data_IF_155846596058
#
_entry.id   IF_155846596058
#
_cell.length_a   1.000
_cell.length_b   1.000
_cell.length_c   1.000
_cell.angle_alpha   90.00
_cell.angle_beta   90.00
_cell.angle_gamma   90.00
#
_symmetry.space_group_name_H-M   'P 1'
#
loop_
_entity.id
_entity.type
_entity.pdbx_description
1 polymer ?
#
# COMPACT_ATOMS: atom_id res chain seq x y z
N UNK A 1 4.19 -0.41 -25.90
CA UNK A 1 4.96 1.06 -25.89
C UNK A 1 4.59 1.61 -24.76
N UNK A 2 4.90 1.55 -23.36
CA UNK A 2 5.31 2.40 -22.12
C UNK A 2 6.09 3.99 -22.51
N UNK A 3 5.49 5.08 -22.44
CA UNK A 3 6.05 5.96 -22.34
C UNK A 3 6.77 6.37 -20.99
N UNK A 4 7.81 6.50 -20.55
CA UNK A 4 8.36 7.28 -19.46
C UNK A 4 7.90 8.45 -19.51
N UNK A 5 7.29 9.37 -18.69
CA UNK A 5 7.49 11.14 -18.88
C UNK A 5 8.82 11.30 -17.59
N UNK A 6 9.39 11.76 -18.24
CA UNK A 6 10.82 12.33 -17.70
C UNK A 6 10.35 13.60 -17.04
N UNK A 7 10.09 14.26 -15.76
CA UNK A 7 10.11 15.60 -15.66
C UNK A 7 11.53 15.81 -15.58
N UNK A 8 11.98 16.96 -16.23
CA UNK A 8 13.31 17.72 -15.68
C UNK A 8 13.26 18.59 -15.33
N UNK A 9 13.86 18.91 -14.05
CA UNK A 9 13.69 19.81 -13.00
C UNK A 9 14.46 21.15 -12.98
N UNK A 10 13.94 21.96 -13.30
CA UNK A 10 14.65 23.96 -14.16
C UNK A 10 14.53 24.46 -12.88
N UNK A 11 15.26 23.86 -11.59
CA UNK A 11 15.89 25.09 -11.31
C UNK A 11 16.28 26.11 -11.49
N UNK A 12 15.84 27.60 -11.69
CA UNK A 12 16.41 28.81 -12.15
C UNK A 12 16.94 29.97 -10.94
N UNK A 13 17.77 29.57 -10.47
CA UNK A 13 18.61 29.98 -9.15
C UNK A 13 18.46 31.65 -9.24
N UNK A 14 17.68 32.57 -9.10
CA UNK A 14 17.75 33.86 -9.07
C UNK A 14 17.87 33.82 -7.37
N UNK A 15 19.31 35.31 -7.40
CA UNK A 15 19.87 35.62 -6.75
C UNK A 15 19.04 37.00 -6.55
N UNK A 16 18.53 37.16 -5.02
CA UNK A 16 17.77 38.71 -4.74
C UNK A 16 18.74 39.15 -4.07
N UNK A 17 19.23 39.93 -4.48
CA UNK A 17 19.96 40.81 -3.41
C UNK A 17 19.54 41.74 -2.67
N UNK A 18 19.03 41.66 -1.04
CA UNK A 18 18.39 42.21 -0.86
C UNK A 18 19.16 43.27 0.21
N UNK A 19 19.21 44.95 -0.01
CA UNK A 19 19.53 45.76 0.53
C UNK A 19 19.84 45.93 1.86
N UNK A 20 20.85 45.63 2.53
CA UNK A 20 21.08 46.28 3.61
C UNK A 20 20.98 47.78 4.27
N UNK A 21 20.06 48.35 3.96
CA UNK A 21 19.73 49.93 4.26
C UNK A 21 18.99 49.46 5.69
N UNK A 22 19.25 49.12 6.78
CA UNK A 22 18.29 49.57 7.87
C UNK A 22 19.09 51.19 8.72
N UNK A 23 18.03 51.99 7.88
CA UNK A 23 18.38 53.43 8.31
C UNK A 23 17.52 53.67 9.50
N UNK A 24 17.94 53.41 10.51
CA UNK A 24 17.48 53.91 11.91
C UNK A 24 16.63 55.39 11.76
N UNK A 25 15.39 55.53 11.23
CA UNK A 25 14.73 57.19 11.10
C UNK A 25 14.46 57.48 12.20
N UNK A 26 15.45 57.42 13.30
CA UNK A 26 14.78 57.91 15.03
C UNK A 26 16.41 58.92 14.85
N UNK A 27 16.35 60.38 15.04
CA UNK A 27 17.50 61.19 15.30
C UNK A 27 17.94 60.72 16.61
N UNK A 28 19.63 60.78 17.18
CA UNK A 28 20.19 60.02 18.28
C UNK A 28 19.40 61.13 19.49
N UNK A 29 19.48 62.30 19.52
CA UNK A 29 18.65 62.67 20.47
C UNK A 29 17.28 62.22 20.78
N UNK A 30 16.57 61.50 20.56
CA UNK A 30 15.12 60.72 20.77
C UNK A 30 15.30 60.65 22.46
N UNK A 31 16.21 59.47 22.48
CA UNK A 31 16.46 58.78 23.83
C UNK A 31 17.11 59.86 25.37
N UNK A 32 17.60 61.03 24.10
CA UNK A 32 18.48 61.92 25.56
C UNK A 32 17.59 62.59 26.73
N UNK A 33 16.53 62.56 26.66
CA UNK A 33 15.24 63.13 27.44
C UNK A 33 15.22 62.52 28.27
N UNK A 34 16.15 62.46 29.62
CA UNK A 34 16.33 61.49 30.36
C UNK A 34 15.13 61.18 31.71
N UNK A 35 14.62 60.27 31.40
CA UNK A 35 13.06 60.28 32.19
C UNK A 35 13.71 60.08 33.58
N UNK A 36 13.10 61.15 34.61
CA UNK A 36 13.23 61.24 35.52
C UNK A 36 13.02 60.40 35.93
N UNK A 37 13.65 59.24 37.00
CA UNK A 37 13.05 58.38 37.70
C UNK A 37 12.24 59.00 38.71
N UNK A 38 10.76 58.78 38.67
CA UNK A 38 9.46 59.12 39.43
C UNK A 38 8.61 58.66 39.10
N UNK A 39 8.47 57.14 38.91
CA UNK A 39 7.24 56.41 38.77
C UNK A 39 7.38 55.31 39.83
N UNK A 40 7.57 55.15 41.24
CA UNK A 40 7.32 54.01 41.53
C UNK A 40 6.22 54.29 42.66
N UNK A 41 4.49 54.23 42.08
CA UNK A 41 3.55 53.44 43.05
C UNK A 41 2.18 53.17 42.30
N UNK A 42 1.77 51.69 42.45
CA UNK A 42 1.07 50.55 42.81
C UNK A 42 0.30 50.65 41.36
N UNK A 43 0.67 49.55 40.58
CA UNK A 43 0.10 48.79 39.91
C UNK A 43 -0.29 47.49 40.48
N UNK A 44 -1.65 47.76 41.28
CA UNK A 44 -2.32 46.46 41.76
C UNK A 44 -1.80 45.08 41.38
N UNK A 45 -0.90 44.04 42.12
CA UNK A 45 -1.14 43.10 41.40
C UNK A 45 -2.14 42.25 41.31
N UNK A 46 -3.18 42.09 40.27
CA UNK A 46 -4.19 41.40 40.17
C UNK A 46 -3.20 40.91 39.31
N UNK A 47 -3.97 39.06 39.22
CA UNK A 47 -4.02 38.42 38.17
C UNK A 47 -4.34 38.60 37.07
N UNK A 48 -3.89 39.78 36.40
CA UNK A 48 -4.42 40.53 34.55
C UNK A 48 -4.07 39.83 33.61
N UNK A 49 -4.20 38.47 33.57
CA UNK A 49 -4.06 37.96 32.16
C UNK A 49 -5.54 38.25 31.42
N UNK A 50 -6.76 38.55 31.68
CA UNK A 50 -8.22 38.13 31.96
C UNK A 50 -8.57 39.94 31.51
N UNK A 51 -7.68 40.51 30.96
CA UNK A 51 -7.93 42.14 31.03
C UNK A 51 -7.28 42.55 29.23
N UNK A 52 -6.15 42.10 28.42
CA UNK A 52 -5.39 42.17 27.55
C UNK A 52 -6.10 41.29 25.90
N UNK A 53 -6.46 42.01 25.16
CA UNK A 53 -6.69 41.56 24.33
C UNK A 53 -5.93 40.36 23.70
N UNK A 54 -6.52 39.42 22.94
CA UNK A 54 -5.78 38.41 22.08
C UNK A 54 -4.72 39.50 20.84
N UNK A 55 -3.33 38.82 20.68
CA UNK A 55 -2.16 39.87 20.08
C UNK A 55 -1.78 41.10 20.36
N UNK A 56 -2.01 41.63 21.74
CA UNK A 56 -1.75 42.82 22.30
C UNK A 56 -0.29 42.16 22.63
N UNK A 57 0.82 41.55 22.86
CA UNK A 57 2.17 41.64 22.39
C UNK A 57 2.25 41.05 20.54
N UNK A 58 3.00 42.41 20.50
CA UNK A 58 3.24 42.35 19.07
C UNK A 58 4.03 41.19 18.80
N UNK A 59 4.96 40.69 19.40
CA UNK A 59 5.10 39.14 19.37
C UNK A 59 4.37 38.36 19.91
N UNK A 60 3.97 36.82 19.19
CA UNK A 60 3.34 36.07 19.02
C UNK A 60 3.87 35.03 20.42
N UNK A 61 4.80 35.05 20.37
CA UNK A 61 5.99 34.12 21.37
C UNK A 61 5.68 34.76 22.68
N UNK A 62 5.60 35.99 23.04
CA UNK A 62 5.58 36.74 24.34
C UNK A 62 4.26 36.55 24.79
N UNK A 63 2.79 36.98 23.60
CA UNK A 63 1.88 36.69 24.00
C UNK A 63 1.68 35.36 24.83
N UNK A 64 1.99 34.48 24.15
CA UNK A 64 1.46 32.94 24.34
C UNK A 64 2.34 32.58 25.92
N UNK A 65 3.33 32.68 25.73
CA UNK A 65 4.31 32.67 26.90
C UNK A 65 3.88 33.41 28.29
N UNK A 66 3.12 34.63 27.89
CA UNK A 66 2.32 35.61 29.17
C UNK A 66 0.83 35.03 29.79
N UNK A 67 0.34 34.27 28.38
CA UNK A 67 -0.90 33.57 28.79
C UNK A 67 -0.54 31.95 29.31
N UNK A 68 0.45 31.19 29.39
CA UNK A 68 1.25 30.39 29.67
C UNK A 68 0.52 28.91 29.02
N UNK A 69 0.54 29.89 27.07
CA UNK A 69 -0.01 28.34 26.56
C UNK A 69 1.47 28.09 25.31
N UNK A 70 1.90 27.52 25.17
CA UNK A 70 2.91 26.76 24.24
C UNK A 70 2.49 27.35 22.47
N UNK A 71 3.75 28.29 22.36
CA UNK A 71 2.99 28.58 21.29
C UNK A 71 4.02 27.77 20.79
N UNK A 72 2.81 27.17 19.30
CA UNK A 72 2.90 26.57 18.04
C UNK A 72 2.94 27.71 17.08
N UNK A 73 3.65 27.38 15.65
CA UNK A 73 4.24 28.15 14.79
C UNK A 73 2.90 27.68 14.06
N UNK A 74 1.83 28.42 13.45
CA UNK A 74 0.84 28.43 12.87
C UNK A 74 1.61 27.14 11.37
N UNK A 75 2.58 27.81 11.06
CA UNK A 75 3.28 26.71 9.93
C UNK A 75 3.99 25.63 9.83
N UNK A 76 4.65 25.12 11.24
CA UNK A 76 4.84 23.90 11.88
C UNK A 76 3.25 22.65 11.85
N UNK A 77 2.80 23.80 12.89
CA UNK A 77 1.43 22.64 12.39
C UNK A 77 0.47 22.37 11.57
N UNK A 78 0.98 23.51 10.41
CA UNK A 78 -0.26 23.23 9.02
C UNK A 78 1.04 22.08 8.75
N UNK A 79 2.18 22.33 8.73
CA UNK A 79 3.20 21.76 8.05
C UNK A 79 3.29 20.01 8.06
N UNK A 80 3.08 19.70 9.49
CA UNK A 80 2.74 18.20 10.39
C UNK A 80 1.68 17.90 10.19
N UNK A 81 0.63 18.86 9.69
CA UNK A 81 -0.76 18.05 9.02
C UNK A 81 -0.61 17.71 7.59
N UNK A 82 -0.15 18.24 6.94
CA UNK A 82 0.64 17.78 5.53
C UNK A 82 1.01 16.68 5.25
N UNK A 83 2.31 16.88 5.75
CA UNK A 83 3.15 15.12 6.28
C UNK A 83 1.96 13.97 6.58
N UNK A 84 1.28 14.33 7.69
CA UNK A 84 0.48 13.12 7.75
C UNK A 84 -0.15 12.78 6.94
N UNK A 85 -1.15 14.07 6.20
CA UNK A 85 -2.35 13.61 5.31
C UNK A 85 -1.75 12.58 3.89
N UNK A 86 -0.08 13.60 3.54
CA UNK A 86 0.39 13.12 2.19
C UNK A 86 0.86 11.74 2.71
N UNK A 87 1.08 10.52 4.49
CA UNK A 87 1.61 9.57 4.63
C UNK A 87 -0.03 9.16 4.71
N UNK A 88 -0.78 9.41 5.04
CA UNK A 88 -1.91 8.73 5.22
C UNK A 88 -2.62 8.43 3.59
N UNK A 89 -2.62 9.23 2.80
CA UNK A 89 -3.25 8.89 1.47
C UNK A 89 -2.25 8.17 0.42
N UNK A 90 -1.04 8.13 0.80
CA UNK A 90 -0.06 7.30 0.20
C UNK A 90 -0.73 5.64 0.57
N UNK A 91 -0.51 5.37 1.96
CA UNK A 91 -0.97 4.25 3.15
C UNK A 91 -2.56 4.00 2.58
N UNK A 92 -3.29 4.26 1.51
CA UNK A 92 -4.87 4.22 1.26
C UNK A 92 -4.67 3.59 0.24
N UNK A 93 -3.52 4.36 -0.66
CA UNK A 93 -2.93 4.32 -2.12
C UNK A 93 -2.69 2.94 -2.59
N UNK A 94 -1.91 2.12 -1.26
CA UNK A 94 -1.24 0.88 -1.49
C UNK A 94 -2.12 0.12 -0.77
N UNK A 95 -3.25 0.10 0.14
CA UNK A 95 -3.65 -0.26 0.37
C UNK A 95 -5.23 -0.86 -1.22
N UNK A 96 -4.94 0.13 -2.18
CA UNK A 96 -6.29 -0.23 -2.67
C UNK A 96 -5.57 -0.74 -3.73
N UNK A 97 -4.18 -0.94 -4.02
CA UNK A 97 -3.66 -1.75 -4.93
C UNK A 97 -3.41 -2.88 -4.61
N UNK A 98 -2.96 -2.93 -3.34
CA UNK A 98 -2.81 -4.20 -2.87
C UNK A 98 -4.04 -5.05 -2.78
N UNK A 99 -5.29 -4.41 -2.67
CA UNK A 99 -6.35 -5.09 -2.41
C UNK A 99 -6.63 -5.62 -3.86
N UNK A 100 -6.66 -4.27 -4.82
CA UNK A 100 -7.34 -5.10 -6.18
C UNK A 100 -6.10 -6.45 -6.89
N UNK A 101 -4.62 -6.13 -6.76
CA UNK A 101 -3.26 -7.03 -6.51
C UNK A 101 -4.46 -8.56 -6.21
N UNK A 102 -4.74 -8.55 -4.98
CA UNK A 102 -5.06 -9.60 -4.31
C UNK A 102 -6.62 -9.88 -4.84
N UNK A 103 -7.56 -8.99 -5.19
CA UNK A 103 -8.57 -9.86 -6.07
C UNK A 103 -8.52 -10.45 -7.18
N UNK A 104 -7.87 -10.04 -8.09
CA UNK A 104 -7.20 -10.83 -9.18
C UNK A 104 -6.56 -11.84 -9.00
N UNK A 105 -5.96 -12.28 -8.18
CA UNK A 105 -4.89 -13.68 -7.91
C UNK A 105 -6.00 -14.55 -7.21
N UNK A 106 -6.86 -14.01 -6.22
CA UNK A 106 -7.87 -14.98 -6.16
C UNK A 106 -8.95 -15.30 -6.83
N UNK A 107 -9.29 -14.16 -7.89
CA UNK A 107 -10.15 -14.68 -9.20
C UNK A 107 -9.54 -15.62 -10.03
N UNK A 108 -8.00 -15.20 -10.22
CA UNK A 108 -7.50 -16.72 -11.07
C UNK A 108 -7.72 -17.77 -10.36
N UNK A 109 -7.15 -18.09 -8.90
CA UNK A 109 -7.14 -19.09 -8.46
C UNK A 109 -8.57 -19.76 -8.13
N UNK A 110 -9.57 -19.26 -7.67
CA UNK A 110 -11.02 -19.77 -7.90
C UNK A 110 -11.45 -20.14 -9.27
N UNK A 111 -10.91 -19.83 -10.55
CA UNK A 111 -11.35 -20.15 -11.94
C UNK A 111 -10.72 -21.10 -11.75
N UNK A 112 -9.24 -21.65 -11.57
CA UNK A 112 -8.26 -22.42 -11.87
C UNK A 112 -9.01 -24.08 -10.80
N UNK A 113 -9.40 -23.64 -9.91
CA UNK A 113 -9.83 -24.41 -8.74
C UNK A 113 -11.55 -25.14 -9.33
N UNK A 114 -12.50 -23.95 -10.11
CA UNK A 114 -13.32 -24.86 -10.50
C UNK A 114 -13.65 -25.94 -11.72
N UNK A 115 -12.30 -25.22 -12.59
CA UNK A 115 -11.96 -26.16 -13.49
C UNK A 115 -11.59 -27.38 -13.28
N UNK A 116 -10.47 -27.39 -12.13
CA UNK A 116 -10.15 -28.68 -11.30
C UNK A 116 -11.34 -29.24 -10.94
N UNK A 117 -12.44 -28.90 -10.27
CA UNK A 117 -13.65 -29.46 -9.88
C UNK A 117 -14.37 -30.17 -11.28
N UNK A 118 -14.70 -29.81 -12.07
CA UNK A 118 -15.13 -30.13 -13.14
C UNK A 118 -14.20 -31.58 -13.94
N UNK A 119 -13.19 -31.76 -13.81
CA UNK A 119 -11.93 -32.44 -13.93
C UNK A 119 -12.54 -33.59 -13.14
N UNK A 120 -12.58 -33.56 -11.70
CA UNK A 120 -12.68 -34.39 -10.67
C UNK A 120 -13.93 -35.09 -11.23
N UNK A 121 -14.86 -34.10 -11.28
CA UNK A 121 -16.74 -34.95 -11.21
C UNK A 121 -16.80 -35.57 -12.49
N UNK A 122 -15.96 -35.23 -13.43
CA UNK A 122 -15.82 -36.05 -14.89
C UNK A 122 -14.70 -36.99 -14.82
N UNK A 123 -13.67 -37.30 -13.95
CA UNK A 123 -12.85 -38.50 -13.86
C UNK A 123 -14.16 -39.43 -12.61
N UNK A 124 -14.74 -39.13 -11.86
CA UNK A 124 -15.42 -39.90 -10.52
C UNK A 124 -16.95 -40.41 -11.83
N UNK A 125 -17.27 -40.03 -12.49
CA UNK A 125 -18.55 -40.30 -13.57
C UNK A 125 -18.23 -41.04 -14.53
N UNK A 126 -16.45 -41.39 -14.81
CA UNK A 126 -16.32 -42.29 -16.18
C UNK A 126 -15.59 -43.63 -15.31
N UNK A 127 -15.24 -43.48 -13.43
CA UNK A 127 -15.14 -44.54 -12.72
C UNK A 127 -16.32 -45.24 -12.21
N UNK A 128 -17.42 -44.66 -12.43
CA UNK A 128 -18.82 -44.99 -11.70
C UNK A 128 -19.34 -45.85 -13.23
N UNK A 129 -18.69 -45.59 -14.40
CA UNK A 129 -19.18 -46.32 -15.64
C UNK A 129 -18.74 -47.30 -15.84
N UNK A 130 -17.34 -47.34 -15.76
CA UNK A 130 -16.45 -48.36 -15.97
C UNK A 130 -16.75 -49.46 -14.85
N UNK A 131 -17.09 -49.11 -13.35
CA UNK A 131 -17.19 -49.99 -12.22
C UNK A 131 -18.49 -50.90 -12.68
N UNK A 132 -20.14 -50.30 -13.21
CA UNK A 132 -21.08 -50.89 -13.55
C UNK A 132 -20.58 -51.45 -15.20
N UNK A 133 -20.01 -50.84 -15.97
CA UNK A 133 -19.73 -51.63 -16.93
C UNK A 133 -18.66 -53.50 -16.44
N UNK A 134 -18.24 -53.61 -15.56
CA UNK A 134 -17.37 -54.50 -14.89
C UNK A 134 -18.19 -55.09 -14.29
N UNK A 135 -19.52 -54.49 -13.58
CA UNK A 135 -20.21 -55.53 -12.80
C UNK A 135 -21.47 -56.17 -13.87
N UNK A 136 -21.32 -55.95 -14.43
CA UNK A 136 -22.32 -56.24 -16.20
C UNK A 136 -21.29 -57.13 -16.80
N UNK A 137 -20.34 -57.14 -17.15
CA UNK A 137 -19.36 -58.20 -17.71
C UNK A 137 -18.94 -59.20 -16.60
N UNK A 138 -19.17 -59.20 -15.72
CA UNK A 138 -18.47 -60.24 -14.32
C UNK A 138 -19.84 -60.95 -14.07
N UNK A 139 -20.92 -60.65 -14.44
CA UNK A 139 -22.76 -61.35 -14.40
C UNK A 139 -22.73 -61.89 -15.31
N UNK A 140 -22.42 -61.30 -16.60
CA UNK A 140 -22.52 -61.85 -18.16
C UNK A 140 -21.59 -63.47 -17.95
N UNK A 141 -20.20 -63.19 -17.55
CA UNK A 141 -18.96 -64.09 -17.63
C UNK A 141 -19.41 -65.11 -16.80
N UNK A 142 -20.21 -64.82 -15.86
CA UNK A 142 -20.58 -65.66 -14.85
C UNK A 142 -22.29 -66.47 -14.97
N UNK A 143 -22.38 -66.28 -15.95
CA UNK A 143 -23.84 -66.79 -16.63
C UNK A 143 -23.41 -67.62 -18.20
N UNK A 144 -22.41 -67.10 -18.37
CA UNK A 144 -21.85 -68.04 -19.66
C UNK A 144 -20.98 -69.63 -19.55
N UNK A 145 -21.92 -70.28 -19.82
CA UNK A 145 -21.11 -71.89 -19.58
C UNK A 145 -19.68 -72.17 -20.81
N UNK A 146 -18.55 -72.34 -19.65
CA UNK A 146 -17.17 -72.82 -20.39
C UNK A 146 -17.48 -73.23 -21.39
N UNK A 147 -16.69 -73.02 -22.51
CA UNK A 147 -16.25 -73.69 -23.85
C UNK A 147 -14.43 -73.78 -22.94
N UNK A 148 -13.75 -74.54 -23.44
CA UNK A 148 -13.08 -75.27 -23.54
C UNK A 148 -11.55 -73.57 -24.02
N UNK A 149 -10.21 -74.09 -23.75
CA UNK A 149 -9.13 -73.56 -23.48
C UNK A 149 -8.47 -72.60 -25.40
N UNK A 150 -7.66 -71.86 -25.31
CA UNK A 150 -6.68 -71.50 -26.26
C UNK A 150 -7.11 -70.17 -27.02
N UNK A 151 -6.84 -69.08 -27.01
CA UNK A 151 -5.70 -68.04 -28.06
C UNK A 151 -4.94 -67.53 -26.98
N UNK A 152 -3.68 -67.29 -26.93
CA UNK A 152 -2.74 -66.31 -26.71
C UNK A 152 -3.21 -65.16 -27.84
N UNK A 153 -3.68 -64.13 -27.29
CA UNK A 153 -3.85 -62.68 -27.94
C UNK A 153 -2.24 -62.19 -27.80
N UNK A 154 -1.14 -62.15 -28.43
CA UNK A 154 -0.05 -61.28 -28.00
C UNK A 154 -0.43 -60.18 -29.01
N UNK A 155 -0.96 -59.42 -27.75
CA UNK A 155 -0.95 -57.61 -28.18
C UNK A 155 0.57 -56.99 -28.61
N UNK A 156 0.26 -56.49 -29.40
CA UNK A 156 2.08 -56.13 -29.76
C UNK A 156 1.93 -54.67 -28.67
N UNK A 157 2.68 -55.12 -27.34
CA UNK A 157 2.79 -53.81 -26.59
C UNK A 157 4.39 -53.40 -26.88
N UNK A 158 4.78 -54.52 -28.22
CA UNK A 158 6.34 -53.50 -28.26
C UNK A 158 6.41 -52.00 -28.78
N UNK A 159 5.39 -51.69 -29.65
CA UNK A 159 5.15 -50.49 -29.93
C UNK A 159 4.57 -49.47 -29.15
N UNK A 160 3.83 -50.05 -27.98
CA UNK A 160 3.97 -49.14 -27.45
C UNK A 160 4.93 -48.71 -26.15
N UNK A 161 6.15 -49.56 -25.97
CA UNK A 161 7.07 -49.07 -25.21
C UNK A 161 7.95 -48.54 -25.86
N UNK A 162 8.14 -48.69 -27.29
CA UNK A 162 8.78 -47.22 -27.96
C UNK A 162 8.17 -46.17 -28.04
N UNK A 163 6.62 -45.70 -28.20
CA UNK A 163 6.31 -44.81 -27.64
C UNK A 163 6.24 -43.87 -26.38
N UNK A 164 6.99 -44.90 -25.58
CA UNK A 164 7.18 -44.04 -23.68
C UNK A 164 8.54 -43.50 -24.32
N UNK A 165 9.42 -44.37 -24.83
CA UNK A 165 11.08 -43.93 -24.74
C UNK A 165 11.44 -42.62 -25.49
N UNK A 166 10.30 -42.04 -25.85
CA UNK A 166 10.64 -40.38 -26.05
C UNK A 166 11.44 -39.38 -25.29
N UNK A 167 11.12 -39.80 -23.90
CA UNK A 167 11.97 -38.90 -22.71
C UNK A 167 13.51 -39.94 -22.37
N UNK A 168 13.26 -40.59 -22.72
CA UNK A 168 14.75 -41.48 -22.19
C UNK A 168 16.14 -41.20 -23.04
N UNK A 169 16.81 -40.76 -21.99
CA UNK A 169 18.06 -40.40 -22.29
C UNK A 169 18.89 -41.21 -22.52
N UNK A 170 19.12 -41.69 -23.55
CA UNK A 170 20.06 -42.95 -23.74
C UNK A 170 21.54 -42.89 -23.32
N UNK A 171 21.42 -43.32 -22.23
CA UNK A 171 22.81 -43.52 -21.63
C UNK A 171 24.10 -44.42 -22.81
N UNK A 172 24.97 -43.59 -23.42
CA UNK A 172 25.82 -44.35 -24.12
C UNK A 172 27.28 -44.62 -23.21
#
# INVERSE_FOLDING_TARGET
MTTLMSYTDSLEEKKDETSTDNQSHLPSDFFDHGIKSGMQENIPRGDSTEGIPEGFFDDPKLDAKVRKVEYKDQAEEQWEKFQKEMQVENQVSQSIVEGEDEESRVNRELSELSEQRVYFLRADALRDRQSALKEKSSKLNSLQPQPHEQTDSNSDDSDFDEFLDWRAKKVS
#
